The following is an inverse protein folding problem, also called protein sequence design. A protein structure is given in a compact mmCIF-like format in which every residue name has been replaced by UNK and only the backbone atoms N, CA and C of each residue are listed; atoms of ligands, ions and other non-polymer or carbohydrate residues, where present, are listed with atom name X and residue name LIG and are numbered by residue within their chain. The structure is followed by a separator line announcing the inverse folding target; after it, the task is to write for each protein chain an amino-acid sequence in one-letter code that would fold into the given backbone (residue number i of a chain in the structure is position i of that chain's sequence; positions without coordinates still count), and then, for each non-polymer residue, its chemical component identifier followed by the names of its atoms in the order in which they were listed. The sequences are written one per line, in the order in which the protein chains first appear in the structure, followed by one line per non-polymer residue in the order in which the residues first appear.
data_IF_615684475220
#
_entry.id   IF_615684475220
#
_cell.length_a   1.000
_cell.length_b   1.000
_cell.length_c   1.000
_cell.angle_alpha   90.00
_cell.angle_beta   90.00
_cell.angle_gamma   90.00
#
_symmetry.space_group_name_H-M   'P 1'
#
loop_
_entity.id
_entity.type
_entity.pdbx_description
1 polymer ?
#
# COMPACT_ATOMS: atom_id res chain seq x y z
N UNK A 1 -12.73 8.02 -42.89
CA UNK A 1 -13.40 7.93 -42.22
C UNK A 1 -13.36 6.61 -40.98
N UNK A 2 -12.35 6.73 -39.99
CA UNK A 2 -12.37 6.01 -39.02
C UNK A 2 -13.44 5.69 -38.09
N UNK A 3 -13.82 4.56 -37.98
CA UNK A 3 -14.68 3.84 -37.29
C UNK A 3 -14.18 3.75 -35.67
N UNK A 4 -14.57 4.39 -34.99
CA UNK A 4 -14.33 4.05 -33.56
C UNK A 4 -14.67 2.97 -33.47
N UNK A 5 -13.90 1.97 -32.77
CA UNK A 5 -14.39 0.38 -32.30
C UNK A 5 -14.45 0.39 -30.94
N UNK A 6 -14.69 1.32 -29.95
CA UNK A 6 -15.33 1.53 -28.94
C UNK A 6 -16.61 1.97 -28.43
N UNK A 7 -17.67 1.11 -28.43
CA UNK A 7 -19.39 1.32 -28.01
C UNK A 7 -19.38 1.27 -26.63
N UNK A 8 -18.82 2.25 -25.73
CA UNK A 8 -19.36 2.56 -24.80
C UNK A 8 -20.79 2.63 -24.26
N UNK A 9 -21.55 1.76 -23.72
CA UNK A 9 -22.82 0.93 -23.81
C UNK A 9 -23.13 2.22 -22.72
N UNK A 10 -24.11 2.95 -22.82
CA UNK A 10 -24.66 3.97 -21.67
C UNK A 10 -25.73 2.86 -20.55
N UNK A 11 -25.20 2.83 -19.13
CA UNK A 11 -25.71 2.55 -18.31
C UNK A 11 -24.96 2.68 -16.43
N UNK A 12 -25.10 3.29 -16.09
CA UNK A 12 -26.43 4.02 -15.23
C UNK A 12 -25.94 4.79 -13.97
N UNK A 13 -26.51 6.18 -13.79
CA UNK A 13 -25.83 6.63 -13.05
C UNK A 13 -26.10 6.15 -11.19
N UNK A 14 -24.92 5.86 -11.01
CA UNK A 14 -24.87 5.80 -9.31
C UNK A 14 -23.99 6.56 -9.11
N UNK A 15 -23.92 7.48 -7.95
CA UNK A 15 -23.00 8.43 -7.52
C UNK A 15 -21.51 7.43 -6.86
N UNK A 16 -20.64 7.40 -7.80
CA UNK A 16 -19.19 6.76 -7.79
C UNK A 16 -18.72 8.24 -7.42
N UNK A 17 -18.07 8.08 -6.17
CA UNK A 17 -16.86 9.26 -6.12
C UNK A 17 -16.21 9.21 -7.77
N UNK A 18 -16.29 10.22 -8.65
CA UNK A 18 -15.31 10.15 -9.55
C UNK A 18 -14.18 9.71 -9.79
N UNK A 19 -14.06 8.29 -9.75
CA UNK A 19 -12.33 8.09 -10.02
C UNK A 19 -11.69 8.71 -10.02
N UNK A 20 -11.35 9.58 -10.24
CA UNK A 20 -10.09 10.43 -10.00
C UNK A 20 -10.00 11.08 -8.49
N UNK A 21 -10.74 11.09 -8.03
CA UNK A 21 -11.10 11.62 -6.26
C UNK A 21 -10.82 10.13 -5.56
N UNK A 22 -11.12 9.08 -5.73
CA UNK A 22 -10.67 8.08 -5.03
C UNK A 22 -9.65 8.23 -4.82
N UNK A 23 -8.49 7.80 -5.76
CA UNK A 23 -7.14 7.57 -6.69
C UNK A 23 -6.51 8.65 -5.38
N UNK A 24 -7.13 9.92 -5.53
CA UNK A 24 -6.20 11.28 -5.00
C UNK A 24 -6.55 11.28 -3.68
N UNK A 25 -7.66 10.39 -2.97
CA UNK A 25 -7.77 10.33 -1.32
C UNK A 25 -7.12 9.39 -0.77
N UNK A 26 -6.82 8.10 -1.52
CA UNK A 26 -5.38 7.28 -1.25
C UNK A 26 -4.47 7.26 -1.44
N UNK A 27 -4.06 8.24 -2.35
CA UNK A 27 -2.72 8.21 -2.52
C UNK A 27 -2.35 9.35 -1.36
N UNK A 28 -2.80 10.65 -0.95
CA UNK A 28 -2.93 11.22 0.66
C UNK A 28 -2.72 10.68 1.34
N UNK A 29 -3.68 9.26 1.79
CA UNK A 29 -3.75 8.90 2.62
C UNK A 29 -2.38 7.81 3.08
N UNK A 30 -2.02 6.92 1.64
CA UNK A 30 -0.60 6.74 1.63
C UNK A 30 0.78 7.58 2.38
N UNK A 31 0.59 9.00 1.96
CA UNK A 31 1.25 9.91 1.99
C UNK A 31 1.43 10.29 3.22
N UNK A 32 0.18 10.35 4.23
CA UNK A 32 0.08 10.52 5.62
C UNK A 32 0.69 9.26 6.31
N UNK A 33 0.45 8.41 5.76
CA UNK A 33 0.67 6.48 6.54
C UNK A 33 2.50 6.74 6.62
N UNK A 34 3.27 7.16 5.24
CA UNK A 34 4.27 6.79 4.97
C UNK A 34 5.31 8.40 5.75
N UNK A 35 4.43 9.62 6.01
CA UNK A 35 5.21 10.70 6.45
C UNK A 35 4.38 10.00 8.40
N UNK A 36 3.88 9.48 8.96
CA UNK A 36 4.06 8.98 9.98
C UNK A 36 4.84 7.99 10.55
N UNK A 37 5.55 7.00 9.58
CA UNK A 37 6.03 6.24 9.98
C UNK A 37 7.78 6.88 9.77
N UNK A 38 8.07 7.71 8.80
CA UNK A 38 9.26 8.73 8.40
C UNK A 38 9.75 9.04 10.32
N UNK A 39 8.43 9.81 10.61
CA UNK A 39 8.38 10.24 11.85
C UNK A 39 8.64 9.40 13.25
N UNK A 40 8.85 8.43 12.71
CA UNK A 40 8.44 7.10 13.99
C UNK A 40 6.91 7.43 15.11
N UNK A 41 5.86 7.93 14.63
CA UNK A 41 5.22 7.74 15.19
C UNK A 41 4.10 6.50 15.55
N UNK A 42 4.23 5.95 13.71
CA UNK A 42 4.07 4.62 13.64
C UNK A 42 5.03 3.48 13.07
N UNK A 43 4.84 2.27 14.13
CA UNK A 43 5.30 0.85 13.36
C UNK A 43 4.84 0.43 12.54
N UNK A 44 5.65 -0.06 11.54
CA UNK A 44 5.96 -0.64 9.97
C UNK A 44 4.26 -1.52 10.03
N UNK A 45 4.33 -2.62 10.87
CA UNK A 45 3.82 -3.54 11.05
C UNK A 45 2.06 -2.51 10.54
N UNK A 46 2.04 -1.73 11.57
CA UNK A 46 0.75 -1.15 11.77
C UNK A 46 0.55 -0.26 10.26
N UNK A 47 1.36 0.40 9.96
CA UNK A 47 1.65 0.94 8.53
C UNK A 47 1.06 0.07 7.49
N UNK A 48 1.67 -1.28 7.70
CA UNK A 48 1.30 -2.13 6.11
C UNK A 48 -0.41 -2.51 6.81
N UNK A 49 -0.96 -2.56 8.05
CA UNK A 49 -2.26 -2.40 7.67
C UNK A 49 -2.51 -1.55 7.67
N UNK A 50 -2.80 -0.48 7.52
CA UNK A 50 -3.16 1.36 6.97
C UNK A 50 -2.84 0.90 5.43
N UNK A 51 -1.74 0.77 5.39
CA UNK A 51 -1.85 0.74 3.64
C UNK A 51 -2.12 0.18 2.78
N UNK A 52 -2.69 -0.81 3.48
CA UNK A 52 -3.89 -2.36 3.08
C UNK A 52 -4.56 -1.49 2.90
N UNK A 53 -5.57 -1.51 3.54
CA UNK A 53 -6.93 -0.53 3.94
C UNK A 53 -6.52 0.76 3.41
N UNK A 54 -5.97 1.70 3.00
CA UNK A 54 -5.87 2.45 1.77
C UNK A 54 -5.96 2.29 0.53
N UNK A 55 -5.85 1.33 0.06
CA UNK A 55 -5.45 0.35 -1.41
C UNK A 55 -6.83 -0.39 -1.49
N UNK A 56 -7.46 -0.32 -0.54
CA UNK A 56 -8.79 -1.15 -0.95
C UNK A 56 -9.66 -0.40 -1.73
N UNK A 57 -9.86 0.80 -1.97
CA UNK A 57 -10.63 0.98 -2.72
C UNK A 57 -10.57 1.20 -3.90
N UNK A 58 -8.88 1.71 -4.69
CA UNK A 58 -8.04 1.21 -5.62
C UNK A 58 -8.17 -0.29 -6.01
N UNK A 59 -7.79 -1.44 -5.19
CA UNK A 59 -8.23 -2.98 -5.52
C UNK A 59 -9.38 -2.89 -6.17
N UNK A 60 -10.75 -2.80 -5.60
CA UNK A 60 -12.21 -2.85 -6.12
C UNK A 60 -12.55 -2.15 -7.49
N UNK A 61 -11.93 -1.40 -7.75
CA UNK A 61 -11.87 -0.58 -8.76
C UNK A 61 -11.24 -1.01 -9.78
N UNK A 62 -9.88 -1.40 -9.84
CA UNK A 62 -8.90 -2.31 -10.70
C UNK A 62 -9.88 -4.06 -10.92
N UNK A 63 -10.07 -4.48 -10.00
CA UNK A 63 -11.23 -6.09 -10.38
C UNK A 63 -12.15 -5.91 -10.72
N UNK A 64 -13.14 -4.61 -10.44
CA UNK A 64 -14.29 -4.21 -11.35
C UNK A 64 -13.81 -3.99 -13.07
N UNK A 65 -12.48 -2.77 -13.02
CA UNK A 65 -12.97 -2.94 -14.73
C UNK A 65 -11.72 -4.25 -15.56
N UNK A 66 -10.68 -4.71 -14.58
CA UNK A 66 -10.14 -5.73 -15.21
C UNK A 66 -10.99 -7.29 -15.03
N UNK A 67 -11.85 -8.16 -14.29
CA UNK A 67 -12.61 -8.65 -13.99
C UNK A 67 -10.99 -9.66 -13.25
N UNK A 68 -10.29 -9.44 -12.62
CA UNK A 68 -8.81 -10.18 -12.04
C UNK A 68 -9.53 -9.52 -10.41
N UNK A 69 -9.02 -10.65 -9.67
CA UNK A 69 -8.88 -10.95 -8.13
C UNK A 69 -8.00 -10.49 -7.89
N UNK A 70 -7.62 -9.45 -7.09
CA UNK A 70 -6.58 -8.57 -6.49
C UNK A 70 -6.67 -9.30 -5.48
N UNK A 71 -4.97 -10.56 -5.73
CA UNK A 71 -4.65 -11.10 -4.33
C UNK A 71 -4.43 -10.39 -3.77
N UNK A 72 -4.64 -10.94 -2.09
CA UNK A 72 -4.41 -10.19 -0.95
C UNK A 72 -2.55 -10.69 -0.73
N UNK A 73 -2.02 -9.20 -1.10
CA UNK A 73 -0.66 -9.17 -0.60
C UNK A 73 -0.20 -9.75 0.50
N UNK A 74 0.99 -10.76 1.03
CA UNK A 74 1.39 -10.85 2.17
C UNK A 74 1.91 -9.27 2.60
N UNK A 75 1.77 -9.49 4.38
CA UNK A 75 2.46 -8.50 4.82
C UNK A 75 3.58 -8.01 4.84
N UNK A 76 4.52 -9.80 4.66
CA UNK A 76 6.10 -8.77 4.53
C UNK A 76 6.30 -7.81 3.31
N UNK A 77 5.58 -8.62 2.08
CA UNK A 77 5.23 -7.47 0.95
C UNK A 77 4.80 -5.68 0.98
N UNK A 78 4.13 -5.87 1.91
CA UNK A 78 3.37 -4.36 2.04
C UNK A 78 4.34 -4.14 2.79
N UNK A 79 4.97 -4.22 3.74
CA UNK A 79 6.52 -4.03 4.81
C UNK A 79 7.29 -3.39 4.35
N UNK A 80 7.61 -4.52 2.60
CA UNK A 80 8.83 -3.94 1.61
C UNK A 80 8.29 -2.70 1.06
N UNK A 81 7.31 -2.94 0.62
CA UNK A 81 6.87 -1.33 -0.24
C UNK A 81 6.62 -0.42 0.29
N UNK A 82 6.60 -0.17 1.37
CA UNK A 82 6.74 0.69 2.70
C UNK A 82 8.12 1.03 2.51
N UNK A 83 9.11 0.47 3.07
CA UNK A 83 10.14 0.90 2.91
C UNK A 83 10.98 1.61 1.67
N UNK A 84 10.72 1.18 0.33
CA UNK A 84 10.85 2.02 -0.89
C UNK A 84 9.88 2.79 -0.70
N UNK A 85 8.53 2.93 -0.30
CA UNK A 85 7.98 4.27 -0.54
C UNK A 85 9.00 5.66 0.25
N UNK A 86 9.62 4.84 1.80
CA UNK A 86 10.24 6.12 2.57
C UNK A 86 11.55 6.22 1.63
N UNK A 87 12.42 5.43 0.96
CA UNK A 87 13.31 5.69 0.31
C UNK A 87 13.37 6.86 -0.64
N UNK A 88 11.76 6.47 -1.49
CA UNK A 88 11.44 7.35 -2.62
C UNK A 88 11.16 9.03 -1.88
N UNK A 89 10.49 8.98 -0.77
CA UNK A 89 10.33 10.34 -0.27
C UNK A 89 11.35 11.05 0.49
N UNK A 90 12.41 10.21 0.71
CA UNK A 90 13.58 10.72 1.41
C UNK A 90 14.25 10.77 0.16
N UNK A 91 14.28 10.82 -1.14
CA UNK A 91 15.62 10.87 -1.86
C UNK A 91 16.24 11.87 -1.60
N UNK A 92 15.85 12.68 -1.27
CA UNK A 92 16.27 14.07 -1.40
C UNK A 92 17.52 14.80 0.51
N UNK A 93 17.14 13.13 1.40
CA UNK A 93 17.50 13.15 2.46
C UNK A 93 18.35 11.79 2.30
N UNK A 94 19.45 11.11 1.99
CA UNK A 94 19.90 9.85 1.65
C UNK A 94 20.07 9.14 3.02
N UNK A 95 20.93 10.33 4.10
CA UNK A 95 21.34 9.67 5.29
C UNK A 95 20.26 9.69 6.03
N UNK A 96 19.04 10.25 6.17
CA UNK A 96 17.54 9.75 6.93
C UNK A 96 17.14 8.99 6.28
N UNK A 97 16.91 8.76 4.96
CA UNK A 97 16.44 6.99 4.49
C UNK A 97 17.24 6.06 4.96
N UNK A 98 18.92 6.19 5.45
CA UNK A 98 19.05 4.98 5.41
C UNK A 98 18.53 5.01 7.01
N UNK A 99 18.63 5.56 7.58
CA UNK A 99 18.28 5.71 9.53
C UNK A 99 17.12 5.21 9.04
N UNK A 100 16.00 5.70 8.73
CA UNK A 100 14.95 4.86 8.69
C UNK A 100 14.56 4.14 8.24
N UNK A 101 14.92 3.24 7.31
CA UNK A 101 14.90 2.10 6.30
C UNK A 101 15.41 1.17 7.66
N UNK A 102 16.56 1.15 7.68
CA UNK A 102 17.74 0.80 8.85
C UNK A 102 16.70 -0.30 9.98
N UNK A 103 16.17 0.76 10.36
CA UNK A 103 15.00 1.04 11.65
C UNK A 103 13.81 0.40 11.02
N UNK A 104 13.33 0.53 9.96
CA UNK A 104 12.22 -0.74 9.75
C UNK A 104 11.94 -2.25 9.44
N UNK A 105 13.32 -1.89 8.43
CA UNK A 105 14.04 -3.47 8.21
C UNK A 105 14.32 -4.03 9.94
N UNK A 106 14.84 -3.75 10.78
CA UNK A 106 15.15 -4.02 12.43
C UNK A 106 13.98 -4.62 12.48
N UNK A 107 12.26 -3.93 12.67
CA UNK A 107 11.08 -4.13 12.93
C UNK A 107 10.67 -5.30 11.72
N UNK A 108 10.73 -5.15 11.02
CA UNK A 108 9.99 -5.97 9.97
C UNK A 108 10.96 -7.57 10.48
N UNK A 109 12.58 -8.19 10.67
CA UNK A 109 13.18 -8.72 10.96
C UNK A 109 12.76 -9.19 12.68
N UNK A 110 12.37 -8.38 13.45
CA UNK A 110 11.98 -8.96 14.51
C UNK A 110 10.35 -9.69 14.61
N UNK A 111 9.36 -8.54 13.77
CA UNK A 111 8.23 -8.97 13.14
C UNK A 111 8.14 -10.53 12.65
N UNK A 112 8.98 -11.06 12.01
CA UNK A 112 9.73 -12.38 11.23
C UNK A 112 10.29 -13.22 12.08
N UNK A 113 10.74 -13.00 12.84
CA UNK A 113 11.40 -13.53 14.30
C UNK A 113 10.77 -13.95 15.38
N UNK A 114 9.83 -13.38 15.52
CA UNK A 114 8.51 -13.78 16.45
C UNK A 114 7.42 -14.43 16.34
N UNK A 115 7.56 -13.97 15.02
CA UNK A 115 6.20 -15.25 14.31
C UNK A 115 6.82 -16.86 13.81
N UNK A 116 8.04 -17.18 13.62
CA UNK A 116 8.98 -17.55 13.49
C UNK A 116 8.65 -18.82 14.32
N UNK A 117 9.27 -18.26 15.50
CA UNK A 117 8.66 -18.87 16.89
C UNK A 117 7.53 -19.56 17.20
N UNK A 118 6.43 -18.59 17.08
CA UNK A 118 5.49 -18.88 17.94
C UNK A 118 5.03 -20.12 16.72
N UNK A 119 5.21 -20.31 15.25
CA UNK A 119 4.71 -21.49 14.48
C UNK A 119 5.46 -22.83 14.93
N UNK A 120 6.63 -22.82 15.75
CA UNK A 120 7.51 -23.89 16.18
C UNK A 120 6.63 -25.09 17.49
N UNK A 121 6.11 -25.70 17.02
CA UNK A 121 5.03 -26.69 18.09
C UNK A 121 5.96 -26.81 19.30
N UNK A 122 5.47 -27.17 20.48
CA UNK A 122 6.14 -27.41 21.91
C UNK A 122 6.04 -28.99 21.33
N UNK A 123 7.64 -29.63 21.72
CA UNK A 123 7.88 -31.14 21.81
C UNK A 123 7.53 -31.64 22.69
#
# INVERSE_FOLDING_TARGET
MPTNPYPVGRAANTAEPALPKAVLLGLQQKQAIINQVIEGRLALWDAASRFQAAHQAARLCLETATGVPSHSIDGETVCRQIIGWVYLVLSDRPEQADRVSERLEGELRDHLTKNAVALKPPR
#
